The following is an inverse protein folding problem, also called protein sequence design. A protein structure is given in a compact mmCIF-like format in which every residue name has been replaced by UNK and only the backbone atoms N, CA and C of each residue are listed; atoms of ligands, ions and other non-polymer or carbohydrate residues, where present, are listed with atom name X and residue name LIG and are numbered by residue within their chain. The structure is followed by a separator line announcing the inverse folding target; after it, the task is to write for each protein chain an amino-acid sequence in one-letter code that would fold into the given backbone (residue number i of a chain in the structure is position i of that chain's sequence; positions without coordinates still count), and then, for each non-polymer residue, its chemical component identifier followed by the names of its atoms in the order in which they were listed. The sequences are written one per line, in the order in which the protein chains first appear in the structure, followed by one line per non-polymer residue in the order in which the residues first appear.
data_IF_859855536472
#
_entry.id   IF_859855536472
#
_cell.length_a   1.000
_cell.length_b   1.000
_cell.length_c   1.000
_cell.angle_alpha   90.00
_cell.angle_beta   90.00
_cell.angle_gamma   90.00
#
_symmetry.space_group_name_H-M   'P 1'
#
loop_
_entity.id
_entity.type
_entity.pdbx_description
1 polymer ?
#
# COMPACT_ATOMS: atom_id res chain seq x y z
N UNK A 1 38.72 -33.73 -1.47
CA UNK A 1 37.50 -33.31 -2.03
C UNK A 1 36.04 -33.56 -0.95
N UNK A 2 36.36 -34.12 0.09
CA UNK A 2 35.21 -33.66 1.60
C UNK A 2 35.26 -32.44 2.05
N UNK A 3 36.09 -31.61 2.02
CA UNK A 3 36.81 -31.04 2.69
C UNK A 3 36.30 -29.74 2.17
N UNK A 4 36.17 -29.46 0.58
CA UNK A 4 35.99 -28.28 -0.45
C UNK A 4 34.24 -28.48 -0.76
N UNK A 5 33.71 -29.46 -0.68
CA UNK A 5 32.06 -30.23 -0.36
C UNK A 5 31.46 -29.77 0.75
N UNK A 6 32.05 -29.67 1.96
CA UNK A 6 31.77 -29.03 3.16
C UNK A 6 31.78 -27.60 3.50
N UNK A 7 32.67 -27.58 2.65
CA UNK A 7 33.00 -25.35 2.64
C UNK A 7 31.83 -24.81 1.76
N UNK A 8 31.76 -25.65 0.87
CA UNK A 8 30.38 -24.88 -0.36
C UNK A 8 29.00 -25.54 0.62
N UNK A 9 28.58 -26.45 0.96
CA UNK A 9 27.59 -26.51 1.54
C UNK A 9 27.33 -25.65 2.92
N UNK A 10 28.14 -25.52 3.59
CA UNK A 10 28.34 -24.65 4.88
C UNK A 10 28.13 -23.46 4.46
N UNK A 11 28.92 -22.65 3.43
CA UNK A 11 28.74 -21.37 2.47
C UNK A 11 27.59 -21.25 2.09
N UNK A 12 26.97 -22.48 0.86
CA UNK A 12 25.28 -22.00 0.32
C UNK A 12 24.20 -22.11 1.59
N UNK A 13 24.08 -23.02 2.79
CA UNK A 13 23.36 -22.96 3.99
C UNK A 13 23.40 -21.43 4.44
N UNK A 14 24.57 -20.91 4.75
CA UNK A 14 24.66 -19.61 5.16
C UNK A 14 24.25 -18.46 4.72
N UNK A 15 24.35 -18.48 3.25
CA UNK A 15 23.52 -17.69 2.45
C UNK A 15 22.16 -17.50 2.15
N UNK A 16 21.57 -18.89 1.63
CA UNK A 16 20.41 -19.31 2.14
C UNK A 16 19.26 -18.70 3.77
N UNK A 17 20.43 -18.99 4.80
CA UNK A 17 19.93 -18.56 5.72
C UNK A 17 19.85 -17.18 6.29
N UNK A 18 20.56 -16.23 6.07
CA UNK A 18 20.71 -14.76 5.24
C UNK A 18 19.85 -14.14 4.43
N UNK A 19 19.58 -15.01 3.08
CA UNK A 19 18.41 -14.38 2.71
C UNK A 19 17.03 -14.54 2.97
N UNK A 20 16.92 -15.62 3.87
CA UNK A 20 15.27 -16.19 4.41
C UNK A 20 15.42 -15.24 5.45
N UNK A 21 16.14 -14.87 6.57
CA UNK A 21 15.99 -13.60 7.65
C UNK A 21 15.68 -12.71 6.80
N UNK A 22 16.12 -12.08 5.92
CA UNK A 22 16.06 -10.80 5.15
C UNK A 22 14.58 -10.75 4.87
N UNK A 23 13.64 -11.83 4.11
CA UNK A 23 12.49 -11.82 3.37
C UNK A 23 11.70 -11.32 4.53
N UNK A 24 11.86 -12.33 5.71
CA UNK A 24 11.08 -12.55 6.80
C UNK A 24 11.30 -11.63 7.98
N UNK A 25 12.15 -10.85 7.42
CA UNK A 25 11.95 -9.36 8.38
C UNK A 25 11.81 -7.77 8.04
N UNK A 26 11.25 -7.99 6.38
CA UNK A 26 10.87 -7.08 6.01
C UNK A 26 9.32 -6.68 6.27
N UNK A 27 9.51 -5.58 5.89
CA UNK A 27 8.21 -4.69 6.49
C UNK A 27 6.53 -4.87 5.45
N UNK A 28 7.55 -4.99 4.46
CA UNK A 28 6.66 -5.58 3.25
C UNK A 28 5.63 -6.59 3.18
N UNK A 29 4.50 -7.10 2.53
CA UNK A 29 4.32 -8.18 2.40
C UNK A 29 4.51 -8.82 1.11
N UNK A 30 5.01 -10.28 1.36
CA UNK A 30 5.85 -10.71 0.02
C UNK A 30 5.22 -12.21 0.12
N UNK A 31 5.23 -12.34 -1.34
CA UNK A 31 4.77 -13.82 -1.94
C UNK A 31 5.58 -14.49 -3.22
N UNK A 32 5.66 -15.71 -3.21
CA UNK A 32 5.68 -16.37 -4.09
C UNK A 32 4.72 -17.06 -4.63
N UNK A 33 3.90 -17.24 -5.98
CA UNK A 33 3.10 -18.14 -6.68
C UNK A 33 3.99 -19.03 -7.55
N UNK A 34 3.02 -19.96 -7.74
CA UNK A 34 3.45 -21.07 -8.91
C UNK A 34 3.29 -20.76 -10.49
N UNK A 35 3.09 -21.13 -11.14
CA UNK A 35 2.43 -21.46 -12.60
C UNK A 35 0.38 -21.18 -12.55
N UNK A 36 0.19 -22.24 -11.38
CA UNK A 36 -1.31 -21.89 -11.89
C UNK A 36 -1.83 -20.71 -10.42
N UNK A 37 -0.99 -19.79 -10.11
CA UNK A 37 -1.31 -18.79 -9.17
C UNK A 37 -1.07 -19.07 -7.88
N UNK A 38 -0.81 -20.56 -7.42
CA UNK A 38 -0.95 -20.97 -5.70
C UNK A 38 -0.06 -20.74 -5.31
N UNK A 39 -0.04 -19.99 -3.78
CA UNK A 39 1.18 -19.39 -3.11
C UNK A 39 2.22 -20.61 -2.81
N UNK A 40 3.31 -20.43 -2.60
CA UNK A 40 4.45 -21.16 -2.53
C UNK A 40 5.69 -20.68 -1.67
N UNK A 41 5.00 -19.24 -1.20
CA UNK A 41 5.79 -18.66 0.21
C UNK A 41 5.41 -17.79 -0.03
N UNK A 42 5.42 -17.21 1.72
CA UNK A 42 4.80 -15.81 1.89
C UNK A 42 5.78 -15.55 3.28
N UNK A 43 6.01 -14.11 3.36
CA UNK A 43 7.11 -14.40 4.43
C UNK A 43 6.63 -13.64 5.84
N UNK A 44 6.58 -13.41 6.96
CA UNK A 44 6.22 -13.24 8.44
C UNK A 44 5.05 -12.45 8.07
N UNK A 45 5.26 -11.08 7.28
CA UNK A 45 4.90 -9.89 7.15
C UNK A 45 3.70 -9.93 6.56
N UNK A 46 3.26 -10.49 5.45
CA UNK A 46 1.92 -10.95 4.66
C UNK A 46 0.96 -11.82 5.76
N UNK A 47 1.83 -13.02 6.45
CA UNK A 47 0.94 -13.60 7.42
C UNK A 47 -0.18 -13.19 8.20
N UNK A 48 0.85 -12.35 8.95
CA UNK A 48 0.18 -11.30 10.44
C UNK A 48 -0.57 -10.11 9.64
N UNK A 49 -0.17 -9.40 8.20
CA UNK A 49 -0.89 -8.20 8.38
C UNK A 49 -2.39 -9.01 7.55
N UNK A 50 -2.50 -10.13 7.00
CA UNK A 50 -3.49 -10.12 6.20
C UNK A 50 -4.25 -11.52 7.25
N UNK A 51 -4.03 -12.14 8.37
CA UNK A 51 -4.28 -12.67 9.41
C UNK A 51 -4.54 -13.81 9.39
N UNK A 52 -3.48 -14.63 8.81
CA UNK A 52 -3.49 -15.83 8.06
C UNK A 52 -2.91 -16.14 8.93
N UNK A 53 -2.23 -17.75 9.02
CA UNK A 53 -1.04 -18.26 8.91
C UNK A 53 -0.70 -19.08 7.61
N UNK A 54 0.76 -19.05 7.71
CA UNK A 54 1.38 -19.60 6.39
C UNK A 54 0.92 -20.87 5.92
N UNK A 55 0.88 -22.10 6.72
CA UNK A 55 0.43 -22.84 6.15
C UNK A 55 -1.39 -22.96 5.34
N UNK A 56 -1.68 -21.58 5.76
CA UNK A 56 -3.16 -21.68 5.63
C UNK A 56 -2.96 -20.72 3.86
N UNK A 57 -2.24 -19.91 4.16
CA UNK A 57 -1.69 -19.47 2.91
C UNK A 57 -0.98 -20.12 1.28
N UNK A 58 -0.10 -21.32 2.12
CA UNK A 58 0.44 -21.94 0.98
C UNK A 58 -0.34 -22.94 0.59
N UNK A 59 -0.56 -22.62 -0.77
CA UNK A 59 -1.76 -23.51 -1.68
C UNK A 59 -2.58 -22.82 -2.25
N UNK A 60 -2.83 -21.98 -1.18
CA UNK A 60 -3.90 -20.53 -1.69
C UNK A 60 -3.95 -19.86 -3.06
N UNK A 61 -4.78 -20.07 -4.31
CA UNK A 61 -4.72 -19.38 -5.21
C UNK A 61 -4.49 -17.84 -4.48
N UNK A 62 -3.75 -16.84 -5.06
CA UNK A 62 -3.44 -15.49 -4.93
C UNK A 62 -4.74 -14.58 -5.37
N UNK A 63 -5.31 -14.60 -6.25
CA UNK A 63 -7.08 -13.87 -6.45
C UNK A 63 -8.02 -14.42 -5.31
N UNK A 64 -7.34 -14.77 -4.20
CA UNK A 64 -8.40 -15.00 -3.04
C UNK A 64 -7.96 -14.31 -2.28
N UNK A 65 -7.10 -13.56 -2.48
CA UNK A 65 -6.67 -12.37 -1.33
C UNK A 65 -6.90 -11.22 -1.97
N UNK A 66 -7.62 -11.28 -3.05
CA UNK A 66 -7.88 -9.70 -3.81
C UNK A 66 -9.51 -9.26 -3.06
N UNK A 67 -9.94 -7.99 -3.46
CA UNK A 67 -11.06 -7.72 -3.08
C UNK A 67 -12.05 -8.22 -4.64
N UNK A 68 -13.32 -8.49 -4.75
CA UNK A 68 -13.84 -8.41 -6.04
C UNK A 68 -13.61 -7.58 -7.03
N UNK A 69 -13.25 -5.95 -6.19
CA UNK A 69 -13.31 -4.82 -7.43
C UNK A 69 -11.32 -5.48 -7.84
N UNK A 70 -11.07 -5.21 -7.00
CA UNK A 70 -9.44 -5.57 -7.52
C UNK A 70 -9.09 -6.48 -8.55
N UNK A 71 -9.83 -7.65 -8.44
CA UNK A 71 -10.37 -8.40 -9.10
C UNK A 71 -10.43 -8.28 -10.58
N UNK A 72 -11.62 -7.63 -11.08
CA UNK A 72 -12.23 -7.49 -11.72
C UNK A 72 -11.53 -6.51 -12.90
N UNK A 73 -11.13 -5.07 -11.84
CA UNK A 73 -10.75 -4.21 -12.32
C UNK A 73 -8.95 -3.85 -12.52
N UNK A 74 -8.43 -4.63 -11.55
CA UNK A 74 -6.81 -4.83 -11.65
C UNK A 74 -6.76 -5.86 -12.10
N UNK A 75 -6.73 -7.64 -11.61
CA UNK A 75 -5.73 -8.32 -12.11
C UNK A 75 -6.13 -8.91 -13.35
N UNK A 76 -7.73 -9.05 -13.65
CA UNK A 76 -8.06 -9.93 -15.02
C UNK A 76 -7.35 -8.72 -16.13
N UNK A 77 -7.44 -7.28 -16.17
CA UNK A 77 -6.92 -6.77 -17.47
C UNK A 77 -5.51 -6.97 -17.45
N UNK A 78 -4.68 -6.93 -16.12
CA UNK A 78 -3.14 -6.74 -16.46
C UNK A 78 -2.65 -8.18 -16.47
N UNK A 79 -3.20 -9.16 -16.88
CA UNK A 79 -2.61 -10.77 -16.63
C UNK A 79 -2.18 -10.57 -17.84
N UNK A 80 -2.47 -10.76 -18.82
CA UNK A 80 -2.03 -11.19 -20.24
C UNK A 80 -0.59 -9.95 -20.40
N UNK A 81 -0.35 -9.10 -20.15
CA UNK A 81 0.55 -8.01 -20.06
C UNK A 81 1.33 -8.93 -19.10
N UNK A 82 1.27 -8.68 -18.24
CA UNK A 82 2.25 -8.99 -16.57
C UNK A 82 3.04 -10.37 -17.54
N UNK A 83 2.36 -11.08 -18.02
CA UNK A 83 2.95 -12.69 -18.68
C UNK A 83 4.00 -11.94 -19.62
N UNK A 84 3.74 -11.15 -20.88
CA UNK A 84 4.20 -10.44 -21.45
C UNK A 84 5.81 -10.07 -21.30
N UNK A 85 5.23 -8.97 -20.66
CA UNK A 85 6.23 -7.88 -20.27
C UNK A 85 7.38 -8.65 -19.02
N UNK A 86 6.80 -9.35 -18.35
CA UNK A 86 7.74 -9.94 -17.84
C UNK A 86 7.57 -8.98 -15.60
N UNK A 87 7.11 -8.08 -15.80
CA UNK A 87 6.85 -7.30 -14.37
C UNK A 87 5.43 -6.59 -14.73
N UNK A 88 5.13 -5.91 -13.36
CA UNK A 88 3.40 -4.70 -13.41
C UNK A 88 4.22 -4.07 -12.16
N UNK A 89 3.33 -3.36 -11.84
CA UNK A 89 3.78 -2.01 -10.73
C UNK A 89 2.09 -1.80 -10.86
N UNK A 90 1.59 -1.58 -9.70
CA UNK A 90 -0.04 -0.85 -9.85
C UNK A 90 -0.65 -0.78 -8.27
N UNK A 91 -1.63 -0.26 -8.26
CA UNK A 91 -1.95 -0.04 -6.82
C UNK A 91 -3.23 -1.16 -6.77
N UNK A 92 -3.57 -1.93 -5.38
CA UNK A 92 -4.71 -2.57 -5.53
C UNK A 92 -5.15 -3.16 -3.87
N UNK A 93 -6.29 -4.00 -4.24
CA UNK A 93 -6.70 -3.55 -2.63
C UNK A 93 -6.80 -5.20 -1.76
N UNK A 94 -5.86 -5.52 -1.01
CA UNK A 94 -6.33 -7.20 -0.40
C UNK A 94 -7.34 -7.17 0.39
N UNK A 95 -7.53 -8.24 0.69
CA UNK A 95 -8.71 -8.38 1.24
C UNK A 95 -8.46 -9.35 2.88
N UNK A 96 -8.29 -8.75 3.95
CA UNK A 96 -7.92 -10.08 5.01
C UNK A 96 -8.92 -10.96 5.25
N UNK A 97 -8.24 -12.14 6.22
CA UNK A 97 -9.07 -13.11 6.46
C UNK A 97 -10.95 -12.70 6.88
N UNK A 98 -10.58 -11.79 7.58
CA UNK A 98 -11.90 -11.11 8.22
C UNK A 98 -12.52 -10.24 7.52
N UNK A 99 -12.04 -10.18 6.40
CA UNK A 99 -12.90 -9.05 5.42
C UNK A 99 -12.26 -7.41 5.07
N UNK A 100 -11.35 -7.02 6.23
CA UNK A 100 -10.53 -5.66 6.09
C UNK A 100 -10.20 -5.60 5.09
N UNK A 101 -9.98 -4.38 4.08
CA UNK A 101 -9.17 -4.32 3.22
C UNK A 101 -7.84 -3.27 3.45
N UNK A 102 -6.91 -3.66 2.97
CA UNK A 102 -5.89 -3.66 3.00
C UNK A 102 -5.63 -2.83 1.63
N UNK A 103 -5.35 -1.30 0.97
CA UNK A 103 -4.88 -0.71 0.48
C UNK A 103 -3.01 -0.53 0.34
N UNK A 104 -2.90 -0.88 -1.43
CA UNK A 104 -1.44 -0.75 -0.90
C UNK A 104 -0.92 -0.64 -2.73
N UNK A 105 0.69 -0.50 -3.01
CA UNK A 105 1.22 -1.01 -3.57
C UNK A 105 1.59 -2.17 -3.93
N UNK A 106 1.30 -3.01 -5.38
CA UNK A 106 2.13 -3.87 -5.76
C UNK A 106 2.92 -4.11 -6.81
N UNK A 107 4.14 -4.48 -6.16
CA UNK A 107 4.80 -5.11 -7.50
C UNK A 107 5.34 -6.30 -7.70
N UNK A 108 5.17 -6.75 -8.44
CA UNK A 108 5.23 -7.90 -9.30
C UNK A 108 6.10 -8.72 -10.82
N UNK A 109 6.96 -9.78 -10.83
CA UNK A 109 8.11 -9.99 -11.46
C UNK A 109 7.44 -11.49 -12.15
N UNK A 110 7.37 -11.69 -13.14
CA UNK A 110 7.27 -13.01 -13.69
C UNK A 110 8.61 -14.04 -13.71
N UNK A 111 8.42 -15.52 -13.17
CA UNK A 111 9.47 -16.07 -13.32
C UNK A 111 8.99 -16.77 -14.55
N UNK A 112 10.34 -17.62 -15.01
CA UNK A 112 10.13 -18.26 -16.11
C UNK A 112 11.10 -19.59 -16.30
N UNK A 113 10.66 -20.66 -16.66
CA UNK A 113 11.40 -21.40 -16.64
C UNK A 113 12.77 -21.86 -18.24
N UNK A 114 13.18 -22.85 -18.09
CA UNK A 114 14.49 -22.71 -18.93
C UNK A 114 13.76 -22.23 -20.64
N UNK A 115 12.72 -23.35 -20.61
CA UNK A 115 12.13 -22.79 -21.89
C UNK A 115 11.21 -21.32 -22.38
N UNK A 116 11.47 -20.38 -21.36
CA UNK A 116 10.58 -19.20 -21.40
C UNK A 116 9.70 -19.21 -21.19
N UNK A 117 8.78 -20.15 -20.96
CA UNK A 117 7.04 -20.06 -20.28
C UNK A 117 7.26 -19.71 -19.08
N UNK A 118 5.91 -19.20 -18.78
CA UNK A 118 5.66 -18.68 -17.58
C UNK A 118 5.45 -19.85 -16.14
N UNK A 119 6.05 -19.86 -15.57
CA UNK A 119 6.45 -20.55 -14.41
C UNK A 119 5.99 -20.30 -13.12
N UNK A 120 5.74 -18.86 -12.90
CA UNK A 120 4.84 -18.55 -11.46
C UNK A 120 5.53 -17.13 -11.56
N UNK A 121 5.27 -16.54 -10.02
CA UNK A 121 5.53 -15.00 -10.14
C UNK A 121 6.29 -14.62 -8.72
N UNK A 122 6.78 -13.10 -8.36
CA UNK A 122 7.17 -13.01 -6.99
C UNK A 122 6.53 -12.01 -6.88
N UNK A 123 6.12 -11.54 -5.99
CA UNK A 123 5.23 -10.13 -5.61
C UNK A 123 5.86 -9.59 -4.42
N UNK A 124 5.96 -8.17 -4.31
CA UNK A 124 6.29 -7.42 -3.05
C UNK A 124 5.07 -6.06 -2.89
N UNK A 125 3.95 -6.41 -1.89
CA UNK A 125 3.17 -5.77 -2.01
C UNK A 125 3.54 -4.49 -0.52
N UNK A 126 3.26 -2.76 -0.54
CA UNK A 126 3.19 -2.20 -0.07
C UNK A 126 2.29 -1.37 0.71
N UNK A 127 1.52 -1.40 1.77
CA UNK A 127 0.68 -1.70 2.44
C UNK A 127 0.82 0.36 2.63
N UNK A 128 -0.38 1.12 1.95
CA UNK A 128 -0.70 2.32 1.97
C UNK A 128 -1.94 3.23 2.62
N UNK A 129 -2.31 1.86 3.94
CA UNK A 129 -3.78 2.04 4.28
C UNK A 129 -3.34 3.16 5.38
N UNK A 130 -2.23 2.98 6.03
CA UNK A 130 -1.99 4.53 7.31
C UNK A 130 -1.61 5.84 6.73
N UNK A 131 -1.21 5.38 5.45
CA UNK A 131 -1.29 7.11 4.68
C UNK A 131 -2.26 7.54 4.21
N UNK A 132 -3.85 6.84 3.59
CA UNK A 132 -4.23 6.88 2.83
C UNK A 132 -5.30 7.44 4.26
N UNK A 133 -5.50 7.05 5.52
CA UNK A 133 -6.09 7.69 6.76
C UNK A 133 -5.83 8.78 6.95
N UNK A 134 -4.33 8.83 6.91
CA UNK A 134 -4.00 10.00 7.37
C UNK A 134 -4.10 11.58 6.11
N UNK A 135 -4.72 11.16 5.38
CA UNK A 135 -4.44 11.84 3.97
C UNK A 135 -6.35 12.17 3.89
N UNK A 136 -7.15 11.32 4.51
CA UNK A 136 -8.48 11.33 5.02
C UNK A 136 -8.85 11.90 5.54
N UNK A 137 -8.61 11.63 6.38
CA UNK A 137 -8.62 12.83 7.94
C UNK A 137 -8.33 14.11 7.67
N UNK A 138 -7.18 14.37 6.91
CA UNK A 138 -6.86 15.97 6.78
C UNK A 138 -7.76 16.85 5.58
N UNK A 139 -7.99 15.34 4.70
CA UNK A 139 -9.06 16.33 4.05
C UNK A 139 -10.52 16.23 4.57
N UNK A 140 -10.72 15.55 5.37
CA UNK A 140 -12.36 15.55 6.25
C UNK A 140 -12.41 16.68 7.05
N UNK A 141 -10.99 17.15 7.94
CA UNK A 141 -10.68 18.11 9.17
C UNK A 141 -10.54 19.36 7.82
N UNK A 142 -9.85 19.64 6.73
CA UNK A 142 -10.38 20.66 5.63
C UNK A 142 -11.25 21.09 5.51
N UNK A 143 -12.44 20.16 5.43
CA UNK A 143 -13.80 20.20 4.31
C UNK A 143 -14.75 20.45 5.45
N UNK A 144 -14.52 20.06 6.88
CA UNK A 144 -15.34 20.57 7.55
C UNK A 144 -15.06 22.06 8.26
N UNK A 145 -13.51 22.34 8.46
CA UNK A 145 -13.29 23.38 8.83
C UNK A 145 -13.51 24.49 7.41
N UNK A 146 -13.60 24.44 6.08
CA UNK A 146 -14.69 25.07 5.43
C UNK A 146 -15.64 25.38 5.49
N UNK A 147 -16.21 24.29 5.75
CA UNK A 147 -17.96 24.19 5.92
C UNK A 147 -18.15 25.11 6.92
N UNK A 148 -17.56 24.82 8.15
CA UNK A 148 -17.50 25.72 9.36
C UNK A 148 -17.22 27.28 8.69
N UNK A 149 -16.35 27.75 7.90
CA UNK A 149 -15.83 29.05 7.90
C UNK A 149 -16.77 29.54 6.57
N UNK A 150 -17.73 29.08 5.82
CA UNK A 150 -18.46 28.86 4.70
C UNK A 150 -19.78 29.50 5.00
N UNK A 151 -20.45 28.57 5.85
CA UNK A 151 -21.83 28.43 6.93
C UNK A 151 -21.79 29.26 8.49
N UNK A 152 -20.85 29.54 9.33
CA UNK A 152 -20.76 30.40 10.25
C UNK A 152 -21.25 32.17 10.08
N UNK A 153 -22.42 32.05 11.10
CA UNK A 153 -22.89 33.73 10.55
C UNK A 153 -21.75 35.13 11.47
N UNK A 154 -21.06 33.99 12.29
CA UNK A 154 -20.15 34.89 12.89
C UNK A 154 -18.54 35.65 12.08
N UNK A 155 -18.46 37.13 12.32
CA UNK A 155 -17.43 37.47 11.98
C UNK A 155 -16.07 37.61 12.70
N UNK A 156 -14.99 36.71 11.63
CA UNK A 156 -13.93 36.22 12.69
C UNK A 156 -12.55 37.25 11.98
N UNK A 157 -11.82 37.53 12.83
CA UNK A 157 -10.53 38.67 11.84
C UNK A 157 -8.99 37.51 12.89
N UNK A 158 -8.61 37.49 11.67
CA UNK A 158 -7.21 36.67 12.29
C UNK A 158 -6.65 38.05 11.66
N UNK A 159 -5.55 38.12 13.15
CA UNK A 159 -4.19 38.94 13.55
C UNK A 159 -3.17 38.24 13.56
N UNK A 160 -1.98 38.96 13.69
CA UNK A 160 -0.73 37.97 13.70
C UNK A 160 -0.31 38.85 15.33
N UNK A 161 0.26 38.44 15.63
CA UNK A 161 0.34 38.21 17.17
C UNK A 161 1.20 39.40 17.53
N UNK A 162 1.72 40.55 16.37
CA UNK A 162 1.86 41.57 16.61
C UNK A 162 0.83 42.72 16.41
N UNK A 163 -0.25 42.24 16.48
CA UNK A 163 -1.67 42.58 16.38
C UNK A 163 -2.48 43.70 15.02
N UNK A 164 -1.36 43.04 14.11
CA UNK A 164 -1.68 43.54 12.62
C UNK A 164 -2.53 42.83 11.98
N UNK A 165 -3.52 42.85 11.36
CA UNK A 165 -4.91 42.39 10.61
C UNK A 165 -3.96 41.97 9.50
N UNK A 166 -4.42 40.34 9.20
CA UNK A 166 -4.27 39.56 8.33
C UNK A 166 -5.18 39.36 7.28
N UNK A 167 -6.06 38.90 7.73
CA UNK A 167 -7.34 38.43 6.88
C UNK A 167 -8.77 38.76 8.01
N UNK A 168 -9.88 39.56 7.17
CA UNK A 168 -11.17 40.17 7.66
C UNK A 168 -12.31 39.33 6.52
N UNK A 169 -13.35 38.99 7.48
CA UNK A 169 -14.36 38.46 6.31
C UNK A 169 -15.55 39.24 6.08
N UNK A 170 -16.34 39.17 4.91
CA UNK A 170 -16.76 40.48 4.26
C UNK A 170 -17.91 40.74 5.21
N UNK A 171 -18.37 39.58 6.50
CA UNK A 171 -19.74 40.02 7.46
C UNK A 171 -19.06 40.63 8.92
N UNK A 172 -17.76 40.59 9.03
CA UNK A 172 -16.78 41.42 9.50
C UNK A 172 -17.04 42.40 9.22
N UNK A 173 -16.74 43.00 8.30
CA UNK A 173 -16.76 44.25 7.40
C UNK A 173 -18.60 44.88 7.71
N UNK A 174 -18.90 44.07 7.05
CA UNK A 174 -20.66 44.32 6.92
C UNK A 174 -21.12 44.69 8.60
N UNK A 175 -20.52 44.30 9.60
CA UNK A 175 -20.95 44.28 11.61
C UNK A 175 -20.34 45.64 11.60
N UNK A 176 -19.01 45.49 11.57
CA UNK A 176 -18.16 46.49 11.98
C UNK A 176 -18.09 47.65 11.28
N UNK A 177 -18.41 47.44 10.24
CA UNK A 177 -18.95 49.29 9.31
C UNK A 177 -17.52 49.40 8.58
N UNK A 178 -16.42 48.69 8.28
CA UNK A 178 -14.97 49.02 7.72
C UNK A 178 -15.58 48.27 6.02
N UNK A 179 -15.09 49.02 4.68
CA UNK A 179 -15.09 48.27 3.51
C UNK A 179 -13.53 47.69 3.44
N UNK A 180 -13.65 46.61 2.99
CA UNK A 180 -12.28 45.91 2.43
C UNK A 180 -11.19 46.69 1.63
N UNK A 181 -11.86 48.30 1.42
CA UNK A 181 -10.77 49.02 0.61
C UNK A 181 -10.55 49.81 1.44
N UNK A 182 -9.42 49.85 2.55
CA UNK A 182 -8.45 50.73 3.17
C UNK A 182 -7.02 49.87 3.18
N UNK A 183 -6.23 50.02 2.06
CA UNK A 183 -5.00 49.56 2.43
C UNK A 183 -4.36 50.79 2.07
#
# INVERSE_FOLDING_TARGET
MALQRHKREKSLRESEEKFRTFLETASNLMNNADRDGNITYVNESMAKTLGYSKEELIGMHITQLLTKEALEIVFKPNWEEFKREGEIDLETTFATKEGREIYGELKAVAVYDSDGKYAGSRAVFHDLTDKNKAEEELRKSKEIRRALYEKSRDGYVIVKGNGEFMDARPRFCDIAGYSMEER
#
